data_IF_240748931494
#
_entry.id   IF_240748931494
#
_cell.length_a   1.000
_cell.length_b   1.000
_cell.length_c   1.000
_cell.angle_alpha   90.00
_cell.angle_beta   90.00
_cell.angle_gamma   90.00
#
_symmetry.space_group_name_H-M   'P 1'
#
loop_
_entity.id
_entity.type
_entity.pdbx_description
1 polymer ?
#
# COMPACT_ATOMS: atom_id res chain seq x y z
N UNK A 1 -21.66 7.16 6.01
CA UNK A 1 -21.86 6.72 4.40
C UNK A 1 -21.70 5.36 3.84
N UNK A 2 -22.75 4.72 3.40
CA UNK A 2 -23.11 3.28 2.99
C UNK A 2 -21.70 3.27 2.16
N UNK A 3 -21.03 2.48 2.46
CA UNK A 3 -19.96 1.65 2.03
C UNK A 3 -21.03 0.71 1.05
N UNK A 4 -21.35 1.24 -0.18
CA UNK A 4 -21.94 -0.06 -1.53
C UNK A 4 -20.36 -1.13 -1.82
N UNK A 5 -20.60 -2.47 -1.73
CA UNK A 5 -19.68 -3.22 -1.78
C UNK A 5 -20.47 -3.51 -3.36
N UNK A 6 -19.76 -3.37 -4.40
CA UNK A 6 -19.55 -3.46 -5.96
C UNK A 6 -19.17 -5.16 -6.14
N UNK A 7 -18.91 -6.18 -4.76
CA UNK A 7 -17.76 -7.41 -4.88
C UNK A 7 -16.62 -7.08 -5.64
N UNK A 8 -16.37 -8.42 -6.38
CA UNK A 8 -14.82 -8.58 -6.75
C UNK A 8 -14.60 -8.24 -8.30
N UNK A 9 -14.26 -7.74 -9.07
CA UNK A 9 -14.21 -7.84 -10.16
C UNK A 9 -14.17 -8.98 -11.19
N UNK A 10 -15.06 -9.52 -11.79
CA UNK A 10 -15.60 -9.94 -12.96
C UNK A 10 -14.09 -10.66 -13.93
N UNK A 11 -14.15 -11.85 -14.03
CA UNK A 11 -13.08 -12.53 -15.15
C UNK A 11 -13.64 -11.69 -16.48
N UNK A 12 -14.54 -11.36 -16.85
CA UNK A 12 -15.11 -10.78 -18.17
C UNK A 12 -14.50 -9.43 -18.12
N UNK A 13 -14.97 -8.55 -17.06
CA UNK A 13 -14.35 -7.18 -16.79
C UNK A 13 -12.60 -6.84 -17.05
N UNK A 14 -12.27 -7.60 -15.72
CA UNK A 14 -10.63 -8.04 -16.39
C UNK A 14 -10.21 -8.34 -17.44
N UNK A 15 -10.94 -9.09 -18.03
CA UNK A 15 -10.31 -8.66 -19.86
C UNK A 15 -10.70 -8.27 -20.72
N UNK A 16 -11.60 -7.64 -20.47
CA UNK A 16 -12.17 -6.04 -21.11
C UNK A 16 -11.09 -5.12 -21.07
N UNK A 17 -11.08 -4.87 -19.55
CA UNK A 17 -10.23 -3.97 -19.20
C UNK A 17 -8.47 -4.02 -19.75
N UNK A 18 -8.43 -5.23 -20.04
CA UNK A 18 -7.15 -5.74 -20.49
C UNK A 18 -7.13 -5.79 -21.90
N UNK A 19 -7.87 -5.66 -22.37
CA UNK A 19 -7.84 -5.69 -23.58
C UNK A 19 -8.16 -4.01 -24.31
N UNK A 20 -8.37 -3.25 -22.96
CA UNK A 20 -8.39 -2.01 -23.86
C UNK A 20 -7.22 -1.12 -23.48
N UNK A 21 -6.48 -1.41 -22.34
CA UNK A 21 -5.21 -1.48 -22.34
C UNK A 21 -4.23 -1.74 -23.45
N UNK A 22 -4.22 -3.11 -23.43
CA UNK A 22 -3.41 -3.75 -24.95
C UNK A 22 -3.69 -3.11 -25.72
N UNK A 23 -4.84 -2.16 -26.48
CA UNK A 23 -5.15 -1.66 -27.44
C UNK A 23 -4.89 0.04 -27.72
N UNK A 24 -4.32 -0.08 -26.49
CA UNK A 24 -3.80 1.65 -26.13
C UNK A 24 -2.11 1.79 -26.53
N UNK A 25 -1.67 0.28 -26.14
CA UNK A 25 -0.19 0.71 -25.83
C UNK A 25 0.22 0.44 -27.85
N UNK A 26 1.71 0.57 -27.77
CA UNK A 26 2.72 0.34 -28.67
C UNK A 26 3.94 -0.54 -28.24
N UNK A 27 4.71 -0.80 -28.98
CA UNK A 27 6.01 -1.32 -28.64
C UNK A 27 7.60 -0.04 -28.27
N UNK A 28 7.37 -0.42 -27.12
CA UNK A 28 8.46 0.56 -26.33
C UNK A 28 7.72 1.40 -25.22
N UNK A 29 6.67 1.09 -25.21
CA UNK A 29 5.80 1.49 -24.05
C UNK A 29 5.84 0.89 -22.68
N UNK A 30 6.08 1.82 -21.46
CA UNK A 30 6.08 1.15 -20.00
C UNK A 30 4.52 1.67 -19.36
N UNK A 31 4.18 -0.06 -18.42
CA UNK A 31 2.87 0.64 -17.58
C UNK A 31 3.10 -0.32 -16.56
N UNK A 32 2.87 0.52 -15.35
CA UNK A 32 2.54 -0.16 -13.83
C UNK A 32 1.10 -0.24 -14.18
N UNK A 33 0.27 -1.71 -13.42
CA UNK A 33 -0.52 -1.67 -13.36
C UNK A 33 -0.82 -1.63 -11.21
N UNK A 34 -1.22 -0.88 -11.08
CA UNK A 34 -1.55 -0.93 -9.69
C UNK A 34 -2.84 -1.11 -9.08
N UNK A 35 -2.70 -2.00 -8.10
CA UNK A 35 -4.34 -2.80 -7.50
C UNK A 35 -4.25 -2.58 -6.11
N UNK A 36 -5.57 -1.45 -6.20
CA UNK A 36 -5.78 -0.55 -4.68
C UNK A 36 -7.37 -0.53 -4.80
N UNK A 37 -7.60 0.11 -3.24
CA UNK A 37 -8.90 0.14 -2.92
C UNK A 37 -9.82 -0.82 -2.36
N UNK A 38 -10.41 -0.46 -1.01
CA UNK A 38 -10.91 -1.56 -0.58
C UNK A 38 -9.73 -2.28 -0.27
N UNK A 39 -9.91 -3.62 -0.10
CA UNK A 39 -8.42 -4.13 -0.31
C UNK A 39 -8.71 -5.65 -1.35
N UNK A 40 -7.41 -5.15 -2.30
CA UNK A 40 -7.50 -6.11 -3.18
C UNK A 40 -7.36 -7.25 -2.91
N UNK A 41 -6.54 -8.10 -2.07
CA UNK A 41 -6.27 -9.22 -1.84
C UNK A 41 -7.68 -10.38 -1.60
N UNK A 42 -8.62 -9.73 -1.20
CA UNK A 42 -10.15 -10.09 -1.21
C UNK A 42 -10.36 -11.24 -2.28
N UNK A 43 -9.81 -10.45 -3.69
CA UNK A 43 -10.08 -11.49 -4.57
C UNK A 43 -9.56 -12.52 -4.60
N UNK A 44 -8.10 -12.82 -4.01
CA UNK A 44 -7.65 -14.31 -3.55
C UNK A 44 -6.60 -14.37 -4.92
N UNK A 45 -5.29 -14.82 -4.20
CA UNK A 45 -4.06 -14.80 -5.49
C UNK A 45 -4.45 -15.52 -6.77
N UNK A 46 -5.63 -16.37 -6.77
CA UNK A 46 -5.89 -17.02 -8.34
C UNK A 46 -6.26 -16.11 -9.44
N UNK A 47 -7.20 -14.75 -8.95
CA UNK A 47 -7.41 -13.67 -9.71
C UNK A 47 -5.97 -12.77 -10.18
N UNK A 48 -4.91 -12.97 -9.47
CA UNK A 48 -4.04 -12.08 -9.93
C UNK A 48 -2.95 -12.52 -10.74
N UNK A 49 -2.94 -14.13 -10.37
CA UNK A 49 -2.05 -15.17 -11.29
C UNK A 49 -2.72 -14.87 -12.99
N UNK A 50 -4.07 -15.17 -12.77
CA UNK A 50 -4.82 -15.30 -14.21
C UNK A 50 -4.77 -13.82 -14.57
N UNK A 51 -4.95 -12.45 -14.03
CA UNK A 51 -4.93 -11.33 -14.63
C UNK A 51 -2.26 -11.21 -15.09
N UNK A 52 -2.00 -11.45 -14.24
CA UNK A 52 -0.36 -11.62 -14.34
C UNK A 52 -0.68 -12.60 -15.67
N UNK A 53 -0.29 -13.59 -16.07
CA UNK A 53 -0.89 -14.42 -17.16
C UNK A 53 -1.40 -13.71 -18.16
N UNK A 54 -2.47 -13.28 -18.19
CA UNK A 54 -2.83 -12.51 -19.74
C UNK A 54 -1.94 -11.55 -19.93
N UNK A 55 -0.96 -10.60 -19.39
CA UNK A 55 -0.17 -9.99 -19.86
C UNK A 55 1.19 -10.53 -20.70
N UNK A 56 1.28 -11.64 -20.18
CA UNK A 56 2.46 -12.17 -20.95
C UNK A 56 2.24 -12.55 -21.93
N UNK A 57 1.35 -12.54 -22.70
CA UNK A 57 0.77 -12.76 -24.25
C UNK A 57 0.91 -11.19 -24.98
N UNK A 58 1.32 -10.06 -24.47
CA UNK A 58 1.15 -8.79 -25.08
C UNK A 58 2.52 -9.20 -25.96
N UNK A 59 3.05 -7.71 -26.92
CA UNK A 59 3.72 -7.27 -27.76
C UNK A 59 4.77 -7.51 -26.47
N UNK A 60 6.34 -8.07 -27.00
CA UNK A 60 7.75 -8.11 -26.32
C UNK A 60 7.84 -6.99 -26.33
N UNK A 61 7.65 -6.04 -26.95
CA UNK A 61 7.87 -4.55 -26.74
C UNK A 61 7.28 -3.93 -25.80
N UNK A 62 6.10 -4.57 -24.91
CA UNK A 62 5.33 -3.52 -23.78
C UNK A 62 6.16 -3.90 -22.96
N UNK A 63 6.25 -3.19 -22.04
CA UNK A 63 6.54 -3.51 -19.97
C UNK A 63 5.88 -3.17 -19.24
N UNK A 64 5.59 -4.32 -18.43
CA UNK A 64 4.42 -4.36 -17.80
C UNK A 64 4.97 -4.62 -16.35
N UNK A 65 4.65 -3.86 -15.16
CA UNK A 65 5.15 -3.44 -14.04
C UNK A 65 3.53 -3.90 -13.04
N UNK A 66 3.92 -4.34 -12.26
CA UNK A 66 2.62 -4.46 -11.28
C UNK A 66 2.77 -4.30 -9.77
N UNK A 67 2.47 -3.40 -9.13
CA UNK A 67 2.25 -2.66 -7.93
C UNK A 67 0.79 -3.55 -6.96
N UNK A 68 0.83 -3.66 -5.61
CA UNK A 68 -0.18 -3.84 -5.06
C UNK A 68 -0.13 -3.22 -3.37
N UNK A 69 -1.22 -2.15 -2.93
CA UNK A 69 -1.88 -1.76 -2.10
C UNK A 69 -2.40 -2.61 -1.30
N UNK A 70 -2.36 -2.79 -0.40
CA UNK A 70 -2.98 -3.83 0.85
C UNK A 70 -2.31 -3.25 2.30
N UNK A 71 -3.63 -3.75 2.96
CA UNK A 71 -3.22 -3.80 4.75
C UNK A 71 -2.41 -4.81 5.39
N UNK A 72 -2.05 -6.02 4.10
CA UNK A 72 -0.99 -6.92 5.01
C UNK A 72 -1.82 -8.32 5.36
N UNK A 73 -3.44 -8.32 5.94
CA UNK A 73 -3.83 -8.70 6.77
C UNK A 73 -4.21 -10.38 6.37
N UNK A 74 -4.19 -10.55 4.75
CA UNK A 74 -4.42 -11.65 4.31
C UNK A 74 -3.40 -12.47 3.48
N UNK A 75 -1.54 -11.86 3.76
CA UNK A 75 -0.63 -11.95 3.41
C UNK A 75 -0.31 -13.44 4.17
N UNK A 76 0.18 -14.52 3.07
CA UNK A 76 1.09 -15.51 3.77
C UNK A 76 1.85 -15.90 2.11
N UNK A 77 2.18 -17.19 2.72
CA UNK A 77 3.67 -17.89 1.93
C UNK A 77 2.76 -18.07 0.53
N UNK A 78 2.02 -18.19 -0.09
CA UNK A 78 1.15 -18.59 -1.37
C UNK A 78 1.14 -16.94 -2.30
N UNK A 79 1.09 -16.14 -1.64
CA UNK A 79 0.81 -14.71 -1.82
C UNK A 79 2.45 -14.29 -1.81
N UNK A 80 3.17 -14.68 -1.11
CA UNK A 80 4.84 -14.07 -0.91
C UNK A 80 4.85 -15.04 -2.10
N UNK A 81 4.66 -16.04 -2.61
CA UNK A 81 5.40 -16.68 -3.70
C UNK A 81 4.98 -16.12 -5.11
N UNK A 82 3.82 -15.83 -5.40
CA UNK A 82 3.16 -14.93 -6.48
C UNK A 82 4.24 -13.95 -6.59
N UNK A 83 4.05 -12.49 -5.55
CA UNK A 83 4.79 -11.30 -5.22
C UNK A 83 6.21 -11.40 -6.07
N UNK A 84 6.46 -12.38 -5.02
CA UNK A 84 7.99 -12.50 -5.69
C UNK A 84 8.31 -12.94 -7.44
N UNK A 85 7.00 -14.12 -7.58
CA UNK A 85 7.37 -14.69 -8.95
C UNK A 85 7.70 -13.53 -9.60
N UNK A 86 6.58 -12.58 -9.51
CA UNK A 86 5.66 -11.83 -10.12
C UNK A 86 6.37 -10.02 -10.71
N UNK A 87 7.56 -10.22 -9.44
CA UNK A 87 8.34 -8.75 -8.91
C UNK A 87 7.56 -7.61 -8.62
N UNK A 88 5.99 -8.40 -8.26
CA UNK A 88 5.01 -7.03 -7.70
C UNK A 88 5.71 -6.01 -6.41
N UNK A 89 5.92 -4.82 -6.82
CA UNK A 89 5.96 -3.88 -5.38
C UNK A 89 4.40 -3.85 -4.36
N UNK A 90 4.66 -4.10 -3.12
CA UNK A 90 4.11 -4.13 -2.44
C UNK A 90 4.22 -2.79 -1.46
N UNK A 91 2.46 -2.08 -1.49
CA UNK A 91 2.74 -0.61 -1.08
C UNK A 91 1.77 -1.53 0.43
N UNK A 92 2.69 -1.48 2.00
CA UNK A 92 1.71 -2.30 2.92
C UNK A 92 1.63 -0.88 3.51
N UNK A 93 0.38 -0.64 4.23
CA UNK A 93 -0.24 -0.16 5.13
C UNK A 93 -0.04 0.30 6.32
N UNK A 94 1.34 0.74 6.74
CA UNK A 94 1.51 0.83 8.32
C UNK A 94 1.66 2.02 9.03
N UNK A 95 1.24 2.51 9.93
CA UNK A 95 1.17 4.10 10.48
C UNK A 95 2.31 3.76 11.70
N UNK A 96 3.45 3.34 11.66
CA UNK A 96 4.25 3.52 12.05
C UNK A 96 4.53 3.35 14.05
N UNK A 97 3.61 3.63 14.44
CA UNK A 97 3.22 3.98 15.66
C UNK A 97 2.28 3.26 16.32
N UNK A 98 2.58 2.11 17.14
CA UNK A 98 1.53 0.56 17.37
C UNK A 98 0.07 1.70 17.96
N UNK A 99 0.00 2.29 19.02
CA UNK A 99 -1.32 2.62 19.10
C UNK A 99 -1.62 3.56 18.49
N UNK A 100 -1.35 4.42 18.20
CA UNK A 100 -1.65 5.39 16.45
C UNK A 100 -2.21 4.26 15.47
N UNK A 101 -1.55 3.62 15.11
CA UNK A 101 -1.86 2.57 14.22
C UNK A 101 -3.39 1.67 14.52
N UNK A 102 -2.98 1.47 15.88
CA UNK A 102 -3.74 0.30 16.14
C UNK A 102 -5.25 1.06 16.47
N UNK A 103 -5.48 2.23 16.58
CA UNK A 103 -6.66 3.24 17.11
C UNK A 103 -7.09 3.50 16.08
N UNK A 104 -6.90 3.59 14.50
CA UNK A 104 -6.76 4.00 13.38
C UNK A 104 -7.29 2.22 12.29
N UNK A 105 -6.24 1.29 12.58
CA UNK A 105 -6.46 0.52 11.61
C UNK A 105 -7.33 -1.01 12.45
N UNK A 106 -8.19 -1.50 12.55
CA UNK A 106 -8.66 -2.13 13.05
C UNK A 106 -9.82 -3.45 12.62
N UNK A 107 -9.50 -4.38 12.79
CA UNK A 107 -10.07 -5.76 11.75
C UNK A 107 -11.51 -5.89 12.18
N UNK A 108 -11.94 -6.48 11.48
CA UNK A 108 -13.80 -7.11 11.07
C UNK A 108 -14.37 -7.14 12.60
N UNK A 109 -13.26 -7.28 13.95
CA UNK A 109 -13.64 -7.27 15.72
C UNK A 109 -13.79 -6.61 16.24
N UNK A 110 -12.76 -4.96 15.85
CA UNK A 110 -12.65 -3.21 15.89
C UNK A 110 -11.58 -4.03 17.12
N UNK A 111 -10.29 -5.23 16.74
CA UNK A 111 -8.97 -5.11 17.34
C UNK A 111 -8.03 -4.28 16.39
N UNK A 112 -6.81 -3.77 17.10
CA UNK A 112 -5.92 -3.44 16.60
C UNK A 112 -5.01 -4.51 15.85
N UNK A 113 -4.99 -3.81 14.30
CA UNK A 113 -4.11 -4.90 13.43
C UNK A 113 -2.33 -4.51 13.48
N UNK A 114 -1.42 -3.40 14.22
CA UNK A 114 -0.12 -3.66 14.26
C UNK A 114 0.23 -5.09 14.48
N UNK A 115 -0.15 -5.84 15.16
CA UNK A 115 0.74 -7.00 15.11
C UNK A 115 0.76 -8.08 14.00
N UNK A 116 -0.55 -7.97 13.26
CA UNK A 116 -0.85 -9.09 12.48
C UNK A 116 0.33 -8.07 10.92
N UNK A 117 0.04 -6.72 10.94
CA UNK A 117 0.77 -6.22 9.93
C UNK A 117 2.52 -6.68 9.90
N UNK A 118 2.90 -6.27 11.23
CA UNK A 118 4.48 -6.66 11.45
C UNK A 118 4.40 -7.83 10.75
N UNK A 119 3.37 -8.84 11.25
CA UNK A 119 4.09 -10.52 11.21
C UNK A 119 4.35 -10.60 9.57
N UNK A 120 3.61 -9.79 8.68
CA UNK A 120 3.09 -9.76 7.37
C UNK A 120 4.13 -8.93 6.75
N UNK A 121 4.63 -7.80 7.21
CA UNK A 121 6.21 -7.36 6.94
C UNK A 121 7.43 -8.64 7.27
N UNK A 122 7.20 -8.90 8.52
CA UNK A 122 8.38 -10.40 8.39
C UNK A 122 8.51 -11.35 7.19
N UNK A 123 7.14 -11.45 6.81
CA UNK A 123 6.86 -12.34 6.20
C UNK A 123 7.15 -11.73 4.70
N UNK A 124 7.20 -10.59 4.37
CA UNK A 124 8.07 -10.24 2.72
C UNK A 124 8.96 -10.23 2.71
N UNK A 125 9.81 -9.30 3.94
CA UNK A 125 11.43 -9.69 4.30
C UNK A 125 12.10 -10.83 3.90
N UNK A 126 10.94 -12.10 4.58
CA UNK A 126 11.73 -13.49 4.62
C UNK A 126 11.67 -13.97 3.26
N UNK A 127 10.60 -13.38 2.48
CA UNK A 127 10.51 -14.29 1.01
C UNK A 127 11.30 -13.07 -0.17
N UNK A 128 11.71 -12.26 0.32
CA UNK A 128 12.53 -11.30 -0.33
C UNK A 128 11.75 -10.51 -1.28
N UNK A 129 10.72 -10.35 -0.77
CA UNK A 129 9.19 -9.54 -1.75
C UNK A 129 9.56 -8.02 -1.64
N UNK A 130 9.48 -7.80 -2.42
CA UNK A 130 9.76 -6.02 -2.61
C UNK A 130 8.66 -5.11 -1.94
N UNK A 131 8.87 -4.24 -0.85
CA UNK A 131 7.87 -3.40 -0.48
C UNK A 131 8.64 -2.08 -0.06
N UNK A 132 7.57 -1.24 0.33
CA UNK A 132 7.65 0.04 0.71
C UNK A 132 6.41 0.12 1.82
N UNK A 133 6.81 0.86 2.61
CA UNK A 133 5.35 0.82 3.58
C UNK A 133 4.50 2.42 3.48
N UNK A 134 3.03 2.42 3.20
CA UNK A 134 2.22 3.37 2.80
C UNK A 134 1.72 3.80 4.57
N UNK A 135 2.42 4.82 4.85
CA UNK A 135 1.38 5.58 6.23
C UNK A 135 1.12 6.87 5.92
N UNK A 136 -0.20 7.05 6.11
CA UNK A 136 -1.09 7.87 6.50
C UNK A 136 -0.33 8.94 7.68
N UNK A 137 0.24 9.74 7.10
CA UNK A 137 0.85 10.56 7.99
C UNK A 137 -0.20 11.70 8.77
N UNK A 138 -0.94 11.48 9.63
CA UNK A 138 -2.01 12.22 10.55
C UNK A 138 -1.27 13.14 11.88
N UNK A 139 -1.69 14.37 11.99
CA UNK A 139 -1.60 15.11 12.68
C UNK A 139 -0.42 14.52 14.28
N UNK A 140 -1.62 13.47 14.84
CA UNK A 140 -1.05 12.94 16.20
C UNK A 140 0.43 11.72 15.75
N UNK A 141 0.69 11.33 14.42
CA UNK A 141 1.82 10.69 13.80
C UNK A 141 2.89 11.74 14.26
N UNK A 142 2.45 13.14 13.49
CA UNK A 142 3.85 13.86 12.83
C UNK A 142 3.70 14.82 13.99
N UNK A 143 3.54 14.55 14.99
CA UNK A 143 3.89 15.21 16.77
C UNK A 143 5.80 14.62 16.77
N UNK A 144 5.57 13.39 16.60
CA UNK A 144 6.45 12.18 16.91
C UNK A 144 7.47 12.19 15.85
N UNK A 145 8.51 12.84 14.77
CA UNK A 145 9.31 12.14 13.84
C UNK A 145 10.34 11.55 14.29
N UNK A 146 11.10 11.62 15.48
CA UNK A 146 12.13 10.85 16.32
C UNK A 146 11.76 9.22 16.57
N UNK A 147 10.49 9.44 16.75
CA UNK A 147 10.00 8.10 16.96
C UNK A 147 9.22 7.14 15.85
N UNK A 148 8.81 8.01 14.69
CA UNK A 148 9.17 6.88 13.35
C UNK A 148 10.29 6.80 12.98
N UNK A 149 11.39 7.58 12.69
CA UNK A 149 12.29 7.28 12.57
C UNK A 149 13.04 5.94 13.43
N UNK A 150 13.09 6.04 14.53
CA UNK A 150 13.41 4.75 15.20
C UNK A 150 12.70 3.63 15.15
N UNK A 151 11.54 3.93 14.60
CA UNK A 151 10.75 2.28 13.92
C UNK A 151 11.26 1.79 12.61
N UNK A 152 11.64 3.13 11.98
CA UNK A 152 11.72 2.81 10.88
C UNK A 152 13.16 2.07 10.82
N UNK A 153 14.34 2.08 11.50
CA UNK A 153 15.33 1.78 11.85
C UNK A 153 15.35 0.21 12.90
N UNK A 154 14.31 0.28 13.56
CA UNK A 154 14.52 -1.09 14.39
C UNK A 154 13.23 -1.98 13.24
N UNK A 155 12.50 -1.51 12.48
CA UNK A 155 11.97 -2.66 11.07
C UNK A 155 12.57 -2.54 10.12
N UNK A 156 13.94 -2.26 9.83
CA UNK A 156 14.85 -2.30 8.79
C UNK A 156 13.88 -1.68 7.48
N UNK A 157 13.11 -0.58 7.76
CA UNK A 157 12.49 0.01 6.63
C UNK A 157 13.37 0.77 6.04
N UNK A 158 13.29 0.61 4.53
CA UNK A 158 14.02 1.94 4.15
C UNK A 158 13.24 2.92 3.01
N UNK A 159 11.60 2.35 2.98
CA UNK A 159 11.49 3.12 1.62
C UNK A 159 9.40 3.23 2.83
N UNK A 160 9.55 4.25 2.74
CA UNK A 160 8.42 4.54 3.32
C UNK A 160 7.44 6.01 2.41
N UNK A 161 6.58 5.87 2.45
CA UNK A 161 5.79 6.95 1.56
C UNK A 161 4.50 7.89 2.78
N UNK A 162 5.17 8.77 2.80
CA UNK A 162 3.90 9.23 4.46
C UNK A 162 2.74 10.30 3.10
N UNK A 163 1.57 9.71 3.09
CA UNK A 163 0.46 10.40 2.58
C UNK A 163 -0.24 11.44 3.77
N UNK A 164 -0.20 12.75 3.63
CA UNK A 164 -0.73 13.64 4.23
C UNK A 164 -2.25 13.41 4.82
N UNK A 165 -2.95 13.38 5.94
CA UNK A 165 -4.32 13.16 6.09
C UNK A 165 -4.78 14.40 6.09
N UNK A 166 -5.44 14.70 5.16
CA UNK A 166 -6.22 16.32 4.79
C UNK A 166 -7.57 15.58 5.56
N UNK A 167 -7.93 17.50 6.17
CA UNK A 167 -9.85 17.40 6.02
C UNK A 167 -10.57 16.90 5.39
N UNK A 168 -11.67 17.27 5.50
CA UNK A 168 -12.63 16.84 4.45
C UNK A 168 -13.12 18.17 3.92
N UNK A 169 -12.96 18.29 2.40
CA UNK A 169 -13.54 19.48 1.73
C UNK A 169 -14.45 20.52 2.75
N UNK A 170 -15.57 19.80 2.44
CA UNK A 170 -16.86 20.55 3.29
C UNK A 170 -16.83 20.86 4.53
N UNK A 171 -15.74 20.41 5.63
CA UNK A 171 -15.50 20.85 7.08
C UNK A 171 -14.06 20.80 7.47
N UNK A 172 -13.69 21.88 6.73
CA UNK A 172 -12.26 22.19 7.10
C UNK A 172 -11.83 22.87 8.53
N UNK A 173 -10.54 21.90 9.04
CA UNK A 173 -10.47 22.27 10.30
C UNK A 173 -11.44 21.74 12.07
N UNK A 174 -12.16 20.99 11.10
CA UNK A 174 -12.53 19.56 12.37
C UNK A 174 -12.67 18.50 12.84
N UNK A 175 -11.17 18.08 11.70
CA UNK A 175 -10.23 16.64 11.85
C UNK A 175 -9.33 16.79 12.79
N UNK A 176 -9.05 16.35 14.04
CA UNK A 176 -8.11 16.23 14.95
C UNK A 176 -6.95 15.66 14.73
N UNK A 177 -7.29 14.78 13.29
CA UNK A 177 -5.95 14.19 12.51
C UNK A 177 -5.61 14.64 11.65
N UNK A 178 -6.11 15.41 10.59
CA UNK A 178 -5.73 16.27 9.33
C UNK A 178 -4.93 16.98 9.76
N UNK A 179 -3.45 17.00 9.05
CA UNK A 179 -2.03 17.59 9.37
C UNK A 179 -2.32 19.22 8.44
N UNK A 180 -2.02 19.95 9.56
CA UNK A 180 -1.30 21.42 8.90
C UNK A 180 -0.27 21.73 8.37
N UNK A 181 0.19 22.53 6.99
CA UNK A 181 1.12 22.88 6.42
C UNK A 181 2.45 22.86 7.30
N UNK A 182 2.28 24.00 8.73
CA UNK A 182 3.01 23.70 9.86
C UNK A 182 3.26 22.53 10.51
N UNK A 183 2.78 21.61 10.75
CA UNK A 183 3.06 20.29 11.28
C UNK A 183 3.78 19.23 10.43
N UNK A 184 3.45 19.41 9.22
CA UNK A 184 3.73 18.68 7.75
C UNK A 184 5.49 18.99 7.69
N UNK A 185 5.60 20.98 7.61
CA UNK A 185 6.81 20.92 7.78
C UNK A 185 7.81 20.66 8.72
N UNK A 186 7.56 20.88 9.76
CA UNK A 186 8.01 20.20 11.24
C UNK A 186 8.23 18.75 11.39
N UNK A 187 7.43 17.97 10.66
CA UNK A 187 7.89 16.67 10.61
C UNK A 187 8.86 16.49 9.58
N UNK A 188 9.11 16.58 8.55
CA UNK A 188 10.34 16.65 7.73
C UNK A 188 11.74 17.34 7.97
N UNK A 189 11.23 18.63 8.66
CA UNK A 189 12.33 19.38 8.89
C UNK A 189 13.09 18.26 10.08
N UNK A 190 12.44 18.00 10.97
CA UNK A 190 13.04 16.77 11.77
C UNK A 190 13.50 15.49 11.40
N UNK A 191 12.96 14.64 10.67
CA UNK A 191 13.06 13.53 9.66
C UNK A 191 13.82 13.51 8.82
N UNK A 192 13.92 14.83 8.03
CA UNK A 192 15.08 14.63 6.62
C UNK A 192 16.60 14.69 7.28
N UNK A 193 16.78 15.12 8.16
CA UNK A 193 18.31 14.98 9.02
C UNK A 193 18.66 13.71 9.36
N UNK A 194 17.78 13.06 10.22
CA UNK A 194 17.98 11.66 10.15
C UNK A 194 18.06 10.93 9.15
N UNK A 195 17.80 11.03 8.46
CA UNK A 195 17.42 9.80 7.09
C UNK A 195 18.75 10.60 6.35
N UNK A 196 19.18 11.42 6.25
CA UNK A 196 20.73 12.09 5.62
C UNK A 196 22.15 11.49 6.36
N UNK A 197 21.47 10.84 7.72
CA UNK A 197 23.10 10.40 8.71
C UNK A 197 22.94 9.28 8.79
#
# INVERSE_FOLDING_TARGET
>A
REVRSFGIMTDETMQNVLRSLERSLSPGDQITVISQGGEPMLAGVDFFRRFAARTDGWDPGISVSFALQTNGMLLDHDWCAFLKERRVLVGLSYDMLEDLHDGARVDASSRGTNRRVLESMRLLQKNGVEFNILCTLTNPIARHPEKVWRRMEQLDVRFVQFTPCLDALETPGESQYALTPKRFAGFYNTLFPLWLA
#
